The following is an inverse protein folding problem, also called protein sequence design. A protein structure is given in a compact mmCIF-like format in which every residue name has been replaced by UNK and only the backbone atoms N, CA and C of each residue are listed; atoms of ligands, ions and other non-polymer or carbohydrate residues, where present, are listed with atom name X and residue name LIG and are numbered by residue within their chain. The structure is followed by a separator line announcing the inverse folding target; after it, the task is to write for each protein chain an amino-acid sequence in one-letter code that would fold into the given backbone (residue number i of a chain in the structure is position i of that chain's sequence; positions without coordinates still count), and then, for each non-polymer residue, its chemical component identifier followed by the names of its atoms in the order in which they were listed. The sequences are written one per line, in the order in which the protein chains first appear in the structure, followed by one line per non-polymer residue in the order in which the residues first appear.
data_IF_690663790360
#
_entry.id   IF_690663790360
#
_cell.length_a   1.000
_cell.length_b   1.000
_cell.length_c   1.000
_cell.angle_alpha   90.00
_cell.angle_beta   90.00
_cell.angle_gamma   90.00
#
_symmetry.space_group_name_H-M   'P 1'
#
loop_
_entity.id
_entity.type
_entity.pdbx_description
1 polymer ?
#
# COMPACT_ATOMS: atom_id res chain seq x y z
N UNK A 1 13.80 -5.03 23.42
CA UNK A 1 12.73 -5.54 22.57
C UNK A 1 11.70 -4.49 23.34
N UNK A 2 11.01 -3.49 23.18
CA UNK A 2 10.53 -2.65 23.28
C UNK A 2 8.57 -3.23 23.34
N UNK A 3 8.08 -4.21 23.73
CA UNK A 3 6.47 -4.86 23.97
C UNK A 3 5.83 -3.48 23.70
N UNK A 4 5.26 -2.90 22.49
CA UNK A 4 4.38 -2.04 22.84
C UNK A 4 2.90 -2.55 23.42
N UNK A 5 2.54 -2.00 24.78
CA UNK A 5 1.61 -2.71 25.56
C UNK A 5 -0.08 -2.32 25.19
N UNK A 6 -0.26 -2.96 23.88
CA UNK A 6 -1.66 -2.99 23.09
C UNK A 6 -2.68 -2.81 24.55
N UNK A 7 -3.52 -1.43 24.91
CA UNK A 7 -4.72 -1.35 25.68
C UNK A 7 -5.51 -2.89 25.51
N UNK A 8 -5.52 -3.59 26.54
CA UNK A 8 -6.50 -4.74 26.70
C UNK A 8 -7.76 -4.94 26.14
N UNK A 9 -8.42 -3.77 25.87
CA UNK A 9 -9.74 -3.45 25.70
C UNK A 9 -10.07 -3.45 24.05
N UNK A 10 -9.08 -3.68 23.11
CA UNK A 10 -9.54 -3.49 21.47
C UNK A 10 -8.72 -4.73 21.05
N UNK A 11 -9.72 -5.59 20.25
CA UNK A 11 -8.74 -6.93 19.24
C UNK A 11 -8.37 -5.80 18.16
N UNK A 12 -8.45 -4.41 18.03
CA UNK A 12 -7.88 -3.90 17.18
C UNK A 12 -6.48 -3.50 17.33
N UNK A 13 -5.48 -3.93 16.77
CA UNK A 13 -4.36 -3.42 16.50
C UNK A 13 -3.74 -2.50 15.86
N UNK A 14 -4.56 -1.81 14.61
CA UNK A 14 -4.37 -0.41 13.64
C UNK A 14 -5.57 -0.45 12.71
N UNK A 15 -5.33 0.18 11.53
CA UNK A 15 -6.57 0.42 10.13
C UNK A 15 -5.19 0.08 9.16
N UNK A 16 -5.50 -0.14 8.51
CA UNK A 16 -4.76 -0.16 7.35
C UNK A 16 -5.71 0.33 5.88
N UNK A 17 -4.95 1.31 5.04
CA UNK A 17 -5.79 2.22 4.18
C UNK A 17 -5.08 2.55 2.99
N UNK A 18 -6.11 2.31 1.76
CA UNK A 18 -5.29 2.96 0.38
C UNK A 18 -6.31 4.46 0.30
N UNK A 19 -5.61 5.30 -0.37
CA UNK A 19 -5.84 6.61 -0.44
C UNK A 19 -5.83 6.69 -2.08
N UNK A 20 -6.38 7.81 -2.97
CA UNK A 20 -6.04 8.40 -4.19
C UNK A 20 -4.95 9.29 -3.91
N UNK A 21 -4.48 9.61 -5.52
CA UNK A 21 -3.01 10.61 -5.45
C UNK A 21 -4.31 11.84 -5.36
N UNK A 22 -5.05 12.28 -4.65
CA UNK A 22 -5.74 13.21 -3.75
C UNK A 22 -5.58 13.34 -2.51
N UNK A 23 -5.28 12.11 -1.95
CA UNK A 23 -5.51 12.08 -0.63
C UNK A 23 -6.46 11.72 -0.16
N UNK A 24 -7.72 11.23 -1.06
CA UNK A 24 -8.83 10.86 -0.41
C UNK A 24 -8.52 9.71 -0.07
N UNK A 25 -8.97 8.79 1.38
CA UNK A 25 -8.85 7.64 1.54
C UNK A 25 -10.07 6.55 0.69
N UNK A 26 -9.50 5.67 0.03
CA UNK A 26 -10.63 4.83 -0.56
C UNK A 26 -11.27 4.16 -0.14
N UNK A 27 -10.52 2.87 0.27
CA UNK A 27 -10.79 1.51 1.61
C UNK A 27 -9.85 1.43 2.69
N UNK A 28 -10.35 1.21 3.62
CA UNK A 28 -9.72 0.60 4.85
C UNK A 28 -10.16 -0.42 5.70
N UNK A 29 -9.45 -0.62 6.12
CA UNK A 29 -9.72 -1.74 7.23
C UNK A 29 -8.98 -2.31 8.16
N UNK A 30 -9.44 -2.90 9.14
CA UNK A 30 -9.18 -3.08 10.72
C UNK A 30 -8.57 -3.94 10.58
N UNK A 31 -7.31 -3.80 11.34
CA UNK A 31 -6.10 -5.07 11.63
C UNK A 31 -6.61 -5.05 12.57
N UNK A 32 -7.03 -6.84 12.82
CA UNK A 32 -7.97 -7.68 14.61
C UNK A 32 -6.12 -8.55 14.86
N UNK A 33 -5.74 -8.58 15.82
CA UNK A 33 -5.08 -8.82 16.62
C UNK A 33 -3.17 -9.71 16.20
N UNK A 34 -3.04 -9.32 14.65
CA UNK A 34 -2.44 -9.82 14.01
C UNK A 34 -1.33 -8.20 13.79
N UNK A 35 -1.51 -7.21 14.18
CA UNK A 35 -0.83 -6.03 13.71
C UNK A 35 -0.36 -6.63 11.67
N UNK A 36 0.39 -6.04 11.27
CA UNK A 36 0.82 -5.70 9.87
C UNK A 36 1.20 -7.19 8.90
N UNK A 37 -0.07 -8.41 8.76
CA UNK A 37 0.32 -9.14 8.23
C UNK A 37 -0.47 -8.70 6.28
N UNK A 38 0.42 -10.16 5.45
CA UNK A 38 0.12 -9.65 4.06
C UNK A 38 -1.37 -9.95 4.15
N UNK A 39 -2.33 -10.32 4.84
CA UNK A 39 -3.82 -11.06 4.45
C UNK A 39 -4.61 -9.17 4.44
N UNK A 40 -4.27 -8.34 5.09
CA UNK A 40 -4.63 -6.86 4.41
C UNK A 40 -4.33 -5.99 3.11
N UNK A 41 -3.35 -6.16 3.24
CA UNK A 41 -3.10 -5.35 1.39
C UNK A 41 -3.86 -6.41 0.49
N UNK A 42 -3.57 -7.59 0.58
CA UNK A 42 -3.99 -8.65 -0.38
C UNK A 42 -5.89 -8.68 -0.47
N UNK A 43 -5.74 -7.62 0.60
CA UNK A 43 -7.45 -7.92 0.73
C UNK A 43 -7.95 -6.34 0.26
N UNK A 44 -7.52 -5.86 0.58
CA UNK A 44 -7.87 -4.27 -0.07
C UNK A 44 -7.29 -4.27 -1.72
N UNK A 45 -6.26 -4.73 -2.21
CA UNK A 45 -6.07 -4.92 -2.94
C UNK A 45 -6.87 -5.74 -4.27
N UNK A 46 -7.60 -6.87 -3.68
CA UNK A 46 -8.90 -7.64 -3.98
C UNK A 46 -9.67 -6.47 -4.50
N UNK A 47 -10.50 -5.62 -3.10
CA UNK A 47 -11.24 -4.95 -3.31
C UNK A 47 -11.16 -4.00 -4.01
N UNK A 48 -10.17 -3.60 -4.38
CA UNK A 48 -9.16 -2.15 -5.07
C UNK A 48 -9.27 -2.43 -6.58
N UNK A 49 -8.82 -3.90 -7.14
CA UNK A 49 -9.17 -4.48 -8.30
C UNK A 49 -11.06 -4.65 -8.77
N UNK A 50 -11.27 -4.45 -7.88
CA UNK A 50 -12.82 -5.01 -8.31
C UNK A 50 -13.83 -3.83 -8.56
N UNK A 51 -12.69 -2.62 -8.21
CA UNK A 51 -13.71 -1.51 -8.24
C UNK A 51 -12.94 -0.12 -9.03
N UNK A 52 -12.05 -0.53 -9.54
CA UNK A 52 -11.17 0.25 -10.07
C UNK A 52 -11.16 -0.59 -11.27
N UNK A 53 -10.71 0.29 -12.63
CA UNK A 53 -10.37 0.27 -14.31
C UNK A 53 -8.89 -0.43 -14.18
N UNK A 54 -9.03 -1.11 -15.09
CA UNK A 54 -7.72 -1.30 -16.10
C UNK A 54 -6.28 -0.19 -15.89
N UNK A 55 -5.11 -0.48 -16.00
CA UNK A 55 -4.12 0.41 -15.83
C UNK A 55 -3.53 0.75 -14.56
N UNK A 56 -4.11 0.20 -13.48
CA UNK A 56 -4.17 1.33 -12.38
C UNK A 56 -2.69 1.42 -11.56
N UNK A 57 -2.13 2.25 -10.82
CA UNK A 57 -0.83 2.24 -10.49
C UNK A 57 -1.27 2.30 -9.12
N UNK A 58 -0.42 1.49 -8.19
CA UNK A 58 -0.44 1.16 -6.84
C UNK A 58 0.78 1.59 -6.27
N UNK A 59 0.75 2.40 -5.17
CA UNK A 59 2.33 2.60 -4.19
C UNK A 59 1.86 2.00 -2.84
N UNK A 60 3.56 1.50 -2.60
CA UNK A 60 3.23 0.96 -1.29
C UNK A 60 4.28 0.90 -1.01
N UNK A 61 4.90 1.44 0.47
CA UNK A 61 6.52 1.37 0.88
C UNK A 61 7.23 -0.12 0.55
N UNK A 62 6.58 -1.33 0.84
CA UNK A 62 7.16 -2.63 0.29
C UNK A 62 6.73 -2.77 -0.90
N UNK A 63 6.01 -1.96 -1.95
CA UNK A 63 5.81 -2.58 -3.09
C UNK A 63 6.55 -3.09 -4.00
N UNK A 64 7.67 -3.21 -4.30
CA UNK A 64 8.79 -3.97 -5.01
C UNK A 64 8.58 -5.58 -4.69
N UNK A 65 8.73 -5.94 -2.70
CA UNK A 65 7.83 -7.14 -2.28
C UNK A 65 7.19 -7.66 -2.17
N UNK A 66 5.87 -6.86 -2.41
CA UNK A 66 4.44 -6.91 -2.05
C UNK A 66 4.22 -7.26 -3.67
N UNK A 67 4.67 -6.71 -4.27
CA UNK A 67 4.44 -7.80 -6.04
C UNK A 67 4.72 -8.83 -6.29
N UNK A 68 5.35 -9.51 -5.28
CA UNK A 68 6.10 -11.09 -5.66
C UNK A 68 4.74 -11.79 -4.83
N UNK A 69 4.47 -11.31 -3.08
CA UNK A 69 3.47 -11.66 -2.47
C UNK A 69 2.16 -11.89 -3.82
N UNK A 70 2.10 -10.70 -4.10
CA UNK A 70 0.36 -10.14 -4.95
C UNK A 70 0.58 -11.64 -6.29
N UNK A 71 1.51 -11.76 -7.14
CA UNK A 71 2.24 -12.58 -7.99
C UNK A 71 1.83 -14.40 -7.62
N UNK A 72 1.83 -14.37 -6.22
CA UNK A 72 1.89 -15.61 -5.31
C UNK A 72 0.49 -16.02 -5.13
N UNK A 73 -0.21 -14.95 -5.17
CA UNK A 73 -2.10 -15.02 -4.32
C UNK A 73 -2.79 -15.71 -5.69
N UNK A 74 -4.01 -15.72 -4.77
CA UNK A 74 -5.17 -16.10 -5.44
C UNK A 74 -5.70 -14.83 -6.60
N UNK A 75 -5.25 -13.73 -6.42
CA UNK A 75 -5.42 -12.51 -7.26
C UNK A 75 -4.87 -12.07 -8.51
N UNK A 76 -3.67 -13.09 -8.32
CA UNK A 76 -2.88 -12.55 -9.38
C UNK A 76 -3.45 -12.63 -11.08
N UNK A 77 -4.15 -13.48 -11.64
CA UNK A 77 -4.62 -13.73 -12.62
C UNK A 77 -5.79 -11.63 -12.46
N UNK A 78 -6.55 -11.68 -11.66
CA UNK A 78 -7.23 -10.44 -11.62
C UNK A 78 -6.21 -9.23 -11.74
N UNK A 79 -5.31 -8.93 -10.98
CA UNK A 79 -4.35 -8.07 -11.20
C UNK A 79 -3.61 -7.85 -12.58
N UNK A 80 -3.26 -9.13 -13.04
CA UNK A 80 -2.32 -9.11 -14.46
C UNK A 80 -3.62 -8.69 -15.34
N UNK A 81 -4.90 -9.50 -15.37
CA UNK A 81 -5.63 -9.47 -16.48
C UNK A 81 -6.21 -7.17 -16.47
N UNK A 82 -6.41 -6.91 -15.16
CA UNK A 82 -5.96 -5.39 -15.10
C UNK A 82 -5.37 -4.50 -15.39
N UNK A 83 -3.95 -5.32 -16.07
CA UNK A 83 -2.57 -4.69 -15.91
C UNK A 83 -1.84 -3.62 -14.31
N UNK A 84 -2.32 -3.98 -13.68
CA UNK A 84 -1.76 -3.65 -12.22
C UNK A 84 -0.30 -3.35 -12.26
N UNK A 85 -0.06 -2.15 -11.77
CA UNK A 85 1.26 -1.96 -11.62
C UNK A 85 1.40 -1.45 -10.00
N UNK A 86 2.41 -2.36 -9.26
CA UNK A 86 3.01 -1.38 -7.88
C UNK A 86 4.10 -0.78 -8.68
N UNK A 87 4.38 0.10 -7.22
CA UNK A 87 5.66 0.99 -6.92
C UNK A 87 5.87 1.06 -5.49
N UNK A 88 6.88 1.86 -5.67
CA UNK A 88 7.25 2.30 -4.32
C UNK A 88 7.19 4.03 -3.93
N UNK A 89 6.63 4.34 -3.31
CA UNK A 89 6.57 5.67 -2.72
C UNK A 89 8.05 6.38 -2.96
N UNK A 90 8.04 7.86 -3.80
CA UNK A 90 9.22 8.03 -4.03
C UNK A 90 10.21 8.63 -3.06
N UNK A 91 9.71 8.84 -1.82
CA UNK A 91 11.09 8.79 -0.81
C UNK A 91 11.60 7.53 -0.16
N UNK A 92 10.76 6.48 0.09
CA UNK A 92 11.18 5.10 0.30
C UNK A 92 12.10 4.68 -1.46
N UNK A 93 11.59 5.11 -2.29
CA UNK A 93 12.08 3.95 -3.52
C UNK A 93 13.86 4.16 -3.21
N UNK A 94 13.83 5.45 -3.02
CA UNK A 94 15.91 6.23 -2.74
C UNK A 94 16.17 5.00 -2.04
N UNK A 95 15.63 4.35 -0.61
CA UNK A 95 16.28 3.62 0.08
C UNK A 95 16.71 2.36 -0.14
N UNK A 96 15.74 1.98 -1.70
CA UNK A 96 16.19 0.62 -2.10
C UNK A 96 17.47 0.49 -2.74
N UNK A 97 18.27 -0.50 -3.42
CA UNK A 97 19.29 -0.42 -4.02
C UNK A 97 18.46 -0.07 -5.19
N UNK A 98 19.86 -0.10 -6.32
CA UNK A 98 19.78 0.61 -7.70
C UNK A 98 18.61 -0.11 -8.64
N UNK A 99 19.00 -1.20 -8.70
CA UNK A 99 18.09 -1.90 -9.57
C UNK A 99 16.47 -2.49 -9.12
N UNK A 100 16.01 -2.12 -8.03
CA UNK A 100 15.11 -2.00 -7.32
C UNK A 100 14.64 -0.62 -7.82
N UNK A 101 15.45 0.88 -7.67
CA UNK A 101 14.50 1.78 -8.26
C UNK A 101 14.55 2.01 -9.54
N UNK A 102 15.57 1.41 -10.21
CA UNK A 102 14.90 1.61 -12.28
C UNK A 102 13.60 0.67 -12.16
N UNK A 103 13.27 -0.47 -11.64
CA UNK A 103 12.21 -1.13 -12.14
C UNK A 103 10.68 -0.33 -11.13
N UNK A 104 10.85 0.01 -10.04
CA UNK A 104 9.83 0.33 -9.28
C UNK A 104 9.35 1.45 -8.98
N UNK A 105 10.63 2.52 -8.98
CA UNK A 105 10.75 4.25 -8.22
C UNK A 105 9.91 4.78 -9.52
N UNK A 106 8.99 5.66 -8.89
CA UNK A 106 8.19 6.71 -9.94
C UNK A 106 8.99 7.27 -11.22
N UNK A 107 10.04 8.02 -10.24
CA UNK A 107 10.59 8.70 -11.33
C UNK A 107 11.28 7.64 -12.67
N UNK A 108 10.91 6.47 -12.93
CA UNK A 108 11.53 5.76 -14.06
C UNK A 108 10.61 5.13 -14.67
N UNK A 109 9.38 5.43 -13.87
CA UNK A 109 7.78 4.58 -14.60
C UNK A 109 6.91 5.75 -15.48
N UNK A 110 6.47 5.73 -16.39
CA UNK A 110 5.74 6.69 -17.20
C UNK A 110 4.00 6.58 -16.40
N UNK A 111 3.83 7.44 -16.61
CA UNK A 111 2.11 7.47 -16.02
C UNK A 111 1.86 7.95 -14.73
N UNK A 112 3.20 8.01 -14.12
CA UNK A 112 3.05 8.46 -12.45
C UNK A 112 3.07 9.86 -12.04
N UNK A 113 3.54 10.53 -12.84
CA UNK A 113 3.17 12.26 -13.15
C UNK A 113 3.99 12.75 -12.09
N UNK A 114 3.75 13.67 -11.08
CA UNK A 114 4.58 13.96 -10.07
C UNK A 114 4.27 13.51 -8.57
N UNK A 115 3.56 12.49 -8.67
CA UNK A 115 3.03 12.00 -7.28
C UNK A 115 3.93 11.53 -6.41
N UNK A 116 4.45 11.73 -5.71
CA UNK A 116 4.98 10.85 -4.59
C UNK A 116 4.76 9.52 -3.80
N UNK A 117 3.73 8.98 -4.05
CA UNK A 117 3.10 7.67 -3.35
C UNK A 117 3.15 7.59 -2.19
N UNK A 118 2.88 8.86 -1.32
CA UNK A 118 2.87 9.27 0.14
C UNK A 118 1.59 9.21 0.60
N UNK A 119 0.65 9.39 0.49
CA UNK A 119 -0.87 9.78 0.13
C UNK A 119 -1.13 9.17 2.11
N UNK A 120 -0.72 7.76 1.98
CA UNK A 120 -1.43 7.64 3.55
C UNK A 120 -0.57 8.35 4.54
N UNK A 121 0.41 8.25 4.20
CA UNK A 121 1.60 9.07 5.39
C UNK A 121 0.92 10.42 5.79
N UNK A 122 0.65 10.79 4.96
CA UNK A 122 -0.38 12.77 4.80
C UNK A 122 -1.68 12.54 5.63
N UNK A 123 -2.55 11.35 5.07
CA UNK A 123 -3.65 11.23 5.94
C UNK A 123 -3.10 10.49 7.35
N UNK A 124 -2.52 9.64 7.79
CA UNK A 124 -1.89 9.57 9.12
C UNK A 124 -1.22 11.05 9.62
N UNK A 125 -0.49 11.81 9.42
CA UNK A 125 -0.19 12.58 9.74
C UNK A 125 -1.17 13.65 10.45
N UNK A 126 -2.43 13.89 9.81
CA UNK A 126 -3.36 14.70 10.22
C UNK A 126 -3.97 13.89 11.27
N UNK A 127 -4.52 13.12 11.17
CA UNK A 127 -4.75 12.24 12.08
C UNK A 127 -4.67 12.01 13.55
N UNK A 128 -2.96 12.18 13.59
CA UNK A 128 -2.47 12.51 14.99
C UNK A 128 -2.44 13.80 15.83
N UNK A 129 -3.11 15.11 14.49
CA UNK A 129 -3.29 15.91 15.43
C UNK A 129 -4.87 15.87 16.20
N UNK A 130 -5.70 14.47 15.92
CA UNK A 130 -6.91 14.13 17.04
C UNK A 130 -6.55 13.46 17.89
N UNK A 131 -5.10 12.78 18.32
CA UNK A 131 -4.98 12.15 19.02
C UNK A 131 -4.54 13.02 20.48
#
# INVERSE_FOLDING_TARGET
EQHKKMFAISDQSGIFIVCCQHRFVLLGCDMVKSGELMKYPLAIMNKLLSVHGSNGMVFYDIGCAFATTLTNSTITLKALSLNTQMLVGAFHGHAHNCKCQLNWHPLYIRGTGNTKGEGCKHVFSVSNDLA
#
